data_IF_308030887541
#
_entry.id   IF_308030887541
#
_cell.length_a   1.000
_cell.length_b   1.000
_cell.length_c   1.000
_cell.angle_alpha   90.00
_cell.angle_beta   90.00
_cell.angle_gamma   90.00
#
_symmetry.space_group_name_H-M   'P 1'
#
loop_
_entity.id
_entity.type
_entity.pdbx_description
1 polymer ?
#
# COMPACT_ATOMS: atom_id res chain seq x y z
N UNK A 1 -2.80 -28.85 0.34
CA UNK A 1 -1.13 -27.61 0.37
C UNK A 1 0.13 -28.57 -0.22
N UNK A 2 0.91 -28.69 -1.29
CA UNK A 2 1.95 -29.21 -1.24
C UNK A 2 3.53 -28.67 -0.94
N UNK A 3 4.02 -29.61 -0.03
CA UNK A 3 4.83 -29.66 0.70
C UNK A 3 6.12 -29.48 -0.22
N UNK A 4 6.16 -30.08 -1.45
CA UNK A 4 7.57 -30.02 -2.06
C UNK A 4 7.17 -28.93 -3.27
N UNK A 5 7.31 -28.16 -3.00
CA UNK A 5 7.06 -27.18 -4.32
C UNK A 5 6.19 -25.66 -3.52
N UNK A 6 6.84 -24.68 -3.68
CA UNK A 6 6.65 -23.65 -3.60
C UNK A 6 5.02 -23.15 -4.72
N UNK A 7 4.45 -22.34 -4.58
CA UNK A 7 3.92 -21.93 -5.50
C UNK A 7 4.30 -20.84 -6.02
N UNK A 8 3.93 -21.60 -7.67
CA UNK A 8 4.74 -20.59 -8.92
C UNK A 8 3.53 -19.22 -8.62
N UNK A 9 3.95 -17.96 -8.81
CA UNK A 9 4.12 -17.10 -9.15
C UNK A 9 3.51 -16.67 -10.18
N UNK A 10 2.05 -16.50 -10.52
CA UNK A 10 1.84 -15.81 -11.43
C UNK A 10 1.76 -14.39 -12.10
N UNK A 11 2.66 -13.96 -13.30
CA UNK A 11 2.63 -12.55 -13.79
C UNK A 11 1.42 -11.91 -13.71
N UNK A 12 1.72 -10.44 -12.93
CA UNK A 12 0.40 -9.72 -13.75
C UNK A 12 0.91 -8.99 -14.91
N UNK A 13 -0.42 -9.10 -16.11
CA UNK A 13 -0.17 -8.16 -16.74
C UNK A 13 -0.32 -7.20 -16.67
N UNK A 14 0.55 -6.18 -17.50
CA UNK A 14 0.19 -4.70 -17.28
C UNK A 14 -1.33 -3.75 -17.43
N UNK A 15 -1.71 -2.81 -17.19
CA UNK A 15 -3.10 -2.47 -17.10
C UNK A 15 -3.48 -1.97 -18.63
N UNK A 16 -4.63 -2.28 -19.52
CA UNK A 16 -4.77 -2.56 -20.60
C UNK A 16 -5.00 -0.53 -20.93
N UNK A 17 -5.03 0.34 -20.03
CA UNK A 17 -5.62 1.79 -20.48
C UNK A 17 -3.94 2.37 -20.22
N UNK A 18 -3.06 2.31 -19.12
CA UNK A 18 -1.74 2.90 -18.93
C UNK A 18 -1.05 1.85 -19.11
N UNK A 19 -0.36 0.83 -19.34
CA UNK A 19 0.22 -0.31 -19.57
C UNK A 19 1.37 -0.01 -18.31
N UNK A 20 0.60 0.29 -16.68
CA UNK A 20 1.51 0.24 -16.09
C UNK A 20 1.24 -1.10 -14.64
N UNK A 21 2.07 -2.15 -14.63
CA UNK A 21 2.29 -3.54 -14.08
C UNK A 21 1.66 -3.05 -12.51
N UNK A 22 2.61 -1.54 -12.04
CA UNK A 22 1.96 -1.32 -10.26
C UNK A 22 0.56 -1.05 -10.31
N UNK A 23 -0.02 -0.36 -11.34
CA UNK A 23 -1.46 -0.45 -11.47
C UNK A 23 -2.29 -1.33 -11.27
N UNK A 24 -1.73 -2.46 -12.39
CA UNK A 24 -2.63 -3.72 -12.44
C UNK A 24 -2.51 -4.59 -11.19
N UNK A 25 -1.42 -4.28 -10.25
CA UNK A 25 -1.76 -4.79 -9.20
C UNK A 25 -2.31 -3.76 -8.02
N UNK A 26 -2.22 -3.03 -7.80
CA UNK A 26 -3.34 -2.07 -7.00
C UNK A 26 -4.66 -2.18 -7.98
N UNK A 27 -5.27 -2.54 -8.62
CA UNK A 27 -6.45 -3.14 -9.58
C UNK A 27 -6.75 -4.08 -8.50
N UNK A 28 -6.12 -5.28 -8.59
CA UNK A 28 -6.14 -6.67 -8.08
C UNK A 28 -6.18 -6.17 -6.04
N UNK A 29 -5.78 -5.37 -5.97
CA UNK A 29 -5.56 -5.31 -4.10
C UNK A 29 -6.77 -4.07 -3.79
N UNK A 30 -7.72 -3.53 -4.64
CA UNK A 30 -8.69 -2.69 -4.82
C UNK A 30 -9.77 -4.05 -4.60
N UNK A 31 -9.83 -5.04 -5.42
CA UNK A 31 -10.69 -5.75 -5.80
C UNK A 31 -11.80 -6.82 -4.07
N UNK A 32 -12.19 -6.86 -4.35
CA UNK A 32 -13.45 -7.93 -3.07
C UNK A 32 -14.48 -8.45 -4.29
N UNK A 33 -14.30 -9.66 -3.40
CA UNK A 33 -14.76 -10.83 -4.25
C UNK A 33 -15.05 -11.33 -5.70
N UNK A 34 -13.70 -10.73 -6.02
CA UNK A 34 -13.48 -11.25 -7.53
C UNK A 34 -13.88 -10.15 -8.18
N UNK A 35 -14.52 -9.19 -8.40
CA UNK A 35 -15.33 -7.62 -9.10
C UNK A 35 -14.53 -7.61 -9.83
N UNK A 36 -13.52 -7.60 -10.76
CA UNK A 36 -12.29 -7.15 -11.02
C UNK A 36 -12.88 -5.81 -11.82
N UNK A 37 -13.70 -5.63 -13.09
CA UNK A 37 -14.48 -4.63 -13.77
C UNK A 37 -14.58 -3.40 -12.98
N UNK A 38 -15.36 -3.60 -11.09
CA UNK A 38 -15.58 -2.54 -10.33
C UNK A 38 -14.73 -1.87 -9.70
N UNK A 39 -13.34 -3.00 -9.33
CA UNK A 39 -12.39 -2.08 -9.10
C UNK A 39 -11.23 -1.10 -10.16
N UNK A 40 -11.53 -1.97 -11.59
CA UNK A 40 -10.60 -1.17 -12.35
C UNK A 40 -11.94 0.82 -12.57
N UNK A 41 -13.34 0.30 -12.39
CA UNK A 41 -13.77 1.68 -12.49
C UNK A 41 -13.77 2.29 -11.51
N UNK A 42 -13.33 2.44 -10.55
CA UNK A 42 -12.72 2.78 -8.93
C UNK A 42 -11.34 3.64 -9.39
N UNK A 43 -10.33 2.66 -9.44
CA UNK A 43 -9.31 2.82 -9.90
C UNK A 43 -9.07 4.10 -11.00
N UNK A 44 -9.70 4.14 -11.74
CA UNK A 44 -9.76 5.27 -13.42
C UNK A 44 -10.59 5.76 -13.34
N UNK A 45 -11.85 5.77 -11.95
CA UNK A 45 -12.64 6.65 -11.73
C UNK A 45 -11.35 8.03 -10.50
N UNK A 46 -10.91 6.98 -10.08
CA UNK A 46 -10.27 8.04 -9.22
C UNK A 46 -8.78 9.27 -9.66
N UNK A 47 -8.07 7.93 -10.69
CA UNK A 47 -7.24 8.70 -11.75
C UNK A 47 -7.91 10.21 -12.99
N UNK A 48 -9.38 9.66 -12.99
CA UNK A 48 -9.85 10.73 -13.87
C UNK A 48 -10.08 12.47 -12.85
N UNK A 49 -10.07 11.64 -11.60
CA UNK A 49 -10.90 12.87 -10.52
C UNK A 49 -9.38 13.84 -10.13
N UNK A 50 -8.25 12.98 -10.25
CA UNK A 50 -7.08 13.42 -9.94
C UNK A 50 -6.57 14.25 -11.36
N UNK A 51 -6.64 14.03 -12.74
CA UNK A 51 -6.39 15.18 -13.45
C UNK A 51 -6.98 16.17 -14.13
N UNK A 52 -8.71 15.94 -13.10
CA UNK A 52 -9.78 17.10 -13.27
C UNK A 52 -9.22 18.01 -12.34
N UNK A 53 -8.50 17.95 -11.49
CA UNK A 53 -7.78 18.53 -9.98
C UNK A 53 -6.44 19.07 -10.59
N UNK A 54 -5.89 19.43 -11.58
CA UNK A 54 -4.22 19.95 -12.22
C UNK A 54 -3.36 19.08 -12.32
N UNK A 55 -3.97 17.36 -12.17
CA UNK A 55 -2.42 17.11 -12.50
C UNK A 55 -2.30 16.39 -13.41
N UNK A 56 -1.60 16.78 -14.41
CA UNK A 56 -0.90 16.06 -15.86
C UNK A 56 -0.29 14.70 -16.18
N UNK A 57 -0.29 14.29 -15.17
CA UNK A 57 0.07 12.54 -15.10
C UNK A 57 -0.31 12.11 -13.93
N UNK A 58 -1.72 11.48 -13.79
CA UNK A 58 -1.97 10.63 -12.80
C UNK A 58 -1.50 9.56 -11.98
N UNK A 59 -0.60 8.92 -12.89
CA UNK A 59 0.02 7.71 -12.63
C UNK A 59 1.35 8.45 -11.87
N UNK A 60 1.77 9.16 -12.31
CA UNK A 60 3.28 9.78 -11.93
C UNK A 60 3.04 10.35 -10.82
N UNK A 61 1.51 10.47 -10.61
CA UNK A 61 1.21 11.63 -9.03
C UNK A 61 1.27 9.90 -7.94
N UNK A 62 0.15 8.78 -8.71
CA UNK A 62 0.24 7.71 -7.62
C UNK A 62 1.22 7.30 -7.54
N UNK A 63 2.40 6.52 -7.98
CA UNK A 63 4.05 6.48 -8.15
C UNK A 63 4.50 7.59 -6.68
N UNK A 64 4.43 8.58 -6.95
CA UNK A 64 5.33 9.71 -5.56
C UNK A 64 4.50 9.42 -4.39
N UNK A 65 2.79 9.11 -4.83
CA UNK A 65 2.01 9.33 -3.47
C UNK A 65 2.58 7.85 -2.89
N UNK A 66 2.58 6.30 -3.42
CA UNK A 66 3.03 5.47 -2.72
C UNK A 66 4.38 5.20 -2.46
N UNK A 67 5.48 6.21 -3.20
CA UNK A 67 6.55 6.05 -2.59
C UNK A 67 6.96 6.85 -1.10
N UNK A 68 6.00 8.07 -1.02
CA UNK A 68 5.38 8.68 0.24
C UNK A 68 5.40 7.48 1.22
N UNK A 69 4.38 6.66 1.18
CA UNK A 69 4.10 5.55 2.26
C UNK A 69 4.53 4.51 2.06
N UNK A 70 5.63 3.70 1.50
CA UNK A 70 6.63 2.94 1.40
C UNK A 70 7.68 2.58 2.57
N UNK A 71 7.08 1.93 3.65
CA UNK A 71 7.50 1.84 4.59
C UNK A 71 9.24 0.91 4.48
N UNK A 72 10.22 1.35 5.20
CA UNK A 72 10.86 1.02 5.02
C UNK A 72 11.76 -0.42 6.16
N UNK A 73 10.70 0.06 7.47
CA UNK A 73 11.31 -0.78 8.31
C UNK A 73 10.00 -1.49 8.89
N UNK A 74 9.45 -2.85 9.60
CA UNK A 74 7.98 -3.07 10.41
C UNK A 74 8.18 -4.02 11.16
N UNK A 75 7.34 -4.18 12.02
CA UNK A 75 7.96 -4.31 13.60
C UNK A 75 7.02 -5.50 13.46
N UNK A 76 7.59 -7.13 13.72
CA UNK A 76 7.12 -8.15 14.36
C UNK A 76 7.15 -8.37 15.69
N UNK A 77 6.51 -9.35 15.95
CA UNK A 77 6.09 -10.14 17.12
C UNK A 77 7.10 -11.24 16.79
N UNK A 78 7.91 -11.23 18.25
CA UNK A 78 8.40 -12.55 18.30
C UNK A 78 8.37 -12.55 20.03
N UNK A 79 8.30 -14.42 19.95
CA UNK A 79 8.15 -14.58 21.53
C UNK A 79 9.47 -15.41 21.82
N UNK A 80 9.93 -15.04 23.12
CA UNK A 80 11.23 -15.53 23.48
C UNK A 80 11.17 -15.44 25.64
N UNK A 81 11.27 -17.19 25.42
CA UNK A 81 11.19 -16.87 26.85
C UNK A 81 9.91 -16.91 27.57
N UNK A 82 9.15 -17.23 26.86
CA UNK A 82 7.75 -16.55 27.16
C UNK A 82 6.91 -15.04 27.13
N UNK A 83 7.82 -14.40 26.87
CA UNK A 83 7.95 -13.00 26.44
C UNK A 83 7.33 -12.48 25.29
N UNK A 84 6.56 -11.57 24.48
CA UNK A 84 6.24 -11.77 23.10
C UNK A 84 6.92 -9.53 23.23
N UNK A 85 8.24 -9.78 21.99
CA UNK A 85 8.80 -8.55 21.95
C UNK A 85 8.26 -8.24 20.57
N UNK A 86 8.36 -7.14 20.92
CA UNK A 86 8.19 -6.41 18.90
C UNK A 86 9.23 -5.87 18.64
N UNK A 87 9.81 -6.32 17.39
CA UNK A 87 11.13 -6.64 16.83
C UNK A 87 11.56 -5.99 15.82
N UNK A 88 12.40 -4.97 15.75
CA UNK A 88 12.01 -4.38 14.01
C UNK A 88 12.31 -5.34 12.99
N UNK A 89 12.43 -4.92 11.88
CA UNK A 89 12.56 -6.13 10.94
C UNK A 89 12.15 -4.61 9.25
N UNK A 90 13.47 -4.60 8.62
CA UNK A 90 13.81 -4.45 7.36
C UNK A 90 12.63 -5.09 6.70
N UNK A 91 11.97 -4.49 5.49
CA UNK A 91 10.91 -4.73 4.92
C UNK A 91 11.32 -4.63 3.48
N UNK A 92 11.63 -5.87 2.62
CA UNK A 92 11.64 -6.18 1.48
C UNK A 92 11.13 -5.20 0.19
N UNK A 93 11.59 -4.78 -1.05
CA UNK A 93 10.93 -4.18 -1.88
C UNK A 93 9.53 -4.28 -2.44
N UNK A 94 9.53 -5.66 -2.40
CA UNK A 94 8.21 -5.98 -3.08
C UNK A 94 7.09 -5.66 -2.10
N UNK A 95 7.37 -6.04 -0.86
CA UNK A 95 6.62 -6.07 0.43
C UNK A 95 6.05 -4.42 0.82
N UNK A 96 7.11 -3.80 0.74
CA UNK A 96 6.48 -1.90 0.82
C UNK A 96 5.75 -1.82 -0.44
N UNK A 97 5.63 -2.27 -1.50
CA UNK A 97 5.02 -1.63 -2.42
C UNK A 97 3.25 -2.26 -1.74
N UNK A 98 3.79 -3.50 -1.58
CA UNK A 98 2.36 -4.26 -0.97
C UNK A 98 1.68 -3.58 0.18
N UNK A 99 2.47 -3.16 1.20
CA UNK A 99 1.94 -2.53 2.66
C UNK A 99 1.50 -1.14 2.30
N UNK A 100 2.38 -0.15 0.84
CA UNK A 100 1.91 0.94 0.85
C UNK A 100 0.43 0.62 -0.06
N UNK A 101 -0.02 0.08 -0.23
CA UNK A 101 -1.44 -0.21 -1.81
C UNK A 101 -2.23 -0.49 -0.36
N UNK A 102 -2.05 -1.02 0.40
CA UNK A 102 -3.34 -1.73 1.66
C UNK A 102 -3.47 -0.47 2.66
N UNK A 103 -2.50 0.12 2.66
CA UNK A 103 -2.51 1.03 3.92
C UNK A 103 -3.35 2.41 3.08
N UNK A 104 -2.91 2.85 1.62
CA UNK A 104 -3.86 3.72 0.66
C UNK A 104 -5.31 3.49 0.64
N UNK A 105 -5.56 1.50 0.59
CA UNK A 105 -7.10 1.43 0.62
C UNK A 105 -7.71 1.69 1.77
N UNK A 106 -6.82 1.31 3.22
CA UNK A 106 -7.82 0.88 4.05
C UNK A 106 -7.79 2.50 4.68
N UNK A 107 -7.15 3.75 4.29
CA UNK A 107 -6.82 4.73 4.95
C UNK A 107 -8.06 5.46 3.88
N UNK A 108 -8.56 4.95 2.55
CA UNK A 108 -9.31 5.46 1.88
C UNK A 108 -11.02 5.04 2.21
N UNK A 109 -10.84 4.01 2.60
CA UNK A 109 -12.21 3.31 2.72
C UNK A 109 -12.51 4.34 4.18
N UNK A 110 -11.59 4.52 5.00
CA UNK A 110 -12.57 5.53 6.63
C UNK A 110 -12.59 6.74 5.95
N UNK A 111 -12.28 7.67 5.08
CA UNK A 111 -12.54 8.42 4.67
C UNK A 111 -14.19 8.91 4.50
N UNK A 112 -14.84 10.51 4.50
CA UNK A 112 -15.93 10.38 4.51
C UNK A 112 -16.70 10.61 3.28
N UNK A 113 -16.07 11.15 1.90
CA UNK A 113 -16.76 10.93 0.66
C UNK A 113 -17.23 10.34 0.41
N UNK A 114 -18.08 10.11 -0.95
CA UNK A 114 -19.84 10.00 -1.33
C UNK A 114 -18.96 8.41 -1.72
N UNK A 115 -18.54 8.08 -2.66
CA UNK A 115 -18.21 7.72 -3.50
C UNK A 115 -16.41 6.90 -3.00
N UNK A 116 -15.98 5.72 -3.81
CA UNK A 116 -14.99 5.37 -3.48
C UNK A 116 -13.48 5.54 -4.08
N UNK A 117 -13.98 6.19 -5.54
CA UNK A 117 -13.19 6.78 -6.12
C UNK A 117 -12.91 8.05 -5.69
N UNK A 118 -13.76 9.05 -5.22
CA UNK A 118 -13.40 10.50 -4.66
C UNK A 118 -12.63 9.82 -3.57
N UNK A 119 -12.78 9.05 -2.56
CA UNK A 119 -11.97 8.72 -1.56
C UNK A 119 -10.58 8.59 -1.90
N UNK A 120 -10.64 7.64 -2.76
CA UNK A 120 -8.62 6.93 -3.32
C UNK A 120 -8.65 8.43 -3.68
N UNK A 121 -8.83 8.91 -4.62
CA UNK A 121 -8.13 9.91 -5.43
C UNK A 121 -8.06 11.41 -4.12
N UNK A 122 -8.61 11.64 -3.34
CA UNK A 122 -8.39 12.57 -2.15
C UNK A 122 -6.79 11.76 -1.12
N UNK A 123 -7.25 10.30 -0.85
CA UNK A 123 -5.96 9.62 -0.34
C UNK A 123 -4.78 9.79 -0.63
N UNK A 124 -4.88 10.09 -2.29
CA UNK A 124 -3.50 9.83 -3.32
C UNK A 124 -3.37 10.92 -3.24
N UNK A 125 -3.77 12.26 -3.19
CA UNK A 125 -3.37 13.35 -3.42
C UNK A 125 -2.96 14.09 -2.52
N UNK A 126 -3.37 13.97 -1.19
CA UNK A 126 -3.07 14.00 0.45
C UNK A 126 -1.63 13.21 0.33
N UNK A 127 -1.77 12.30 0.11
CA UNK A 127 -0.26 11.61 0.11
C UNK A 127 0.85 11.79 -0.70
N UNK A 128 0.36 12.32 -1.96
CA UNK A 128 1.67 13.10 -2.87
C UNK A 128 2.10 14.21 -2.29
N UNK A 129 1.19 15.19 -1.46
CA UNK A 129 1.99 16.19 -0.55
C UNK A 129 2.50 15.66 1.24
N UNK A 130 2.41 14.42 0.98
CA UNK A 130 3.25 13.96 2.24
C UNK A 130 2.22 14.16 3.55
N UNK A 131 0.82 13.92 2.67
CA UNK A 131 0.27 14.20 4.27
C UNK A 131 -1.11 12.98 4.28
N UNK A 132 -1.95 12.68 4.97
CA UNK A 132 -2.93 11.72 4.82
C UNK A 132 -2.66 10.57 6.01
N UNK A 133 -3.99 9.70 6.49
CA UNK A 133 -4.04 9.00 7.06
C UNK A 133 -2.66 7.50 6.66
N UNK A 134 -3.09 7.47 5.30
CA UNK A 134 -1.58 6.47 4.94
C UNK A 134 -0.61 6.88 5.45
N UNK A 135 0.38 8.20 5.23
CA UNK A 135 1.49 8.58 5.69
C UNK A 135 1.59 8.57 6.97
N UNK A 136 0.35 8.89 7.50
CA UNK A 136 1.12 9.05 9.23
C UNK A 136 0.81 7.20 9.84
N UNK A 137 0.46 6.63 9.31
CA UNK A 137 0.53 5.24 9.11
C UNK A 137 1.76 4.57 8.89
N UNK A 138 2.46 4.83 8.19
CA UNK A 138 3.99 4.74 7.77
C UNK A 138 4.75 5.51 9.15
N UNK A 139 4.83 6.72 8.99
CA UNK A 139 5.33 7.33 10.44
C UNK A 139 5.38 6.59 11.75
N UNK A 140 3.61 6.09 11.90
CA UNK A 140 3.68 5.42 13.54
C UNK A 140 4.81 4.14 13.29
N UNK A 141 4.22 3.85 11.80
CA UNK A 141 5.11 1.92 11.70
C UNK A 141 6.60 2.35 11.78
N UNK A 142 7.27 3.31 11.45
CA UNK A 142 8.75 3.87 11.89
C UNK A 142 8.57 4.13 12.97
N UNK A 143 8.02 5.03 13.44
CA UNK A 143 8.06 5.91 15.67
C UNK A 143 8.14 4.27 16.07
N UNK A 144 7.08 3.33 15.80
CA UNK A 144 7.27 2.19 16.63
C UNK A 144 8.59 1.31 16.64
N UNK A 145 9.04 1.12 15.36
CA UNK A 145 10.54 0.57 15.16
C UNK A 145 11.25 1.05 15.94
N UNK A 146 11.73 2.68 15.69
CA UNK A 146 12.23 2.82 16.26
C UNK A 146 12.39 2.77 17.86
N UNK A 147 10.99 3.14 18.89
CA UNK A 147 11.03 2.86 20.18
C UNK A 147 11.67 1.56 19.97
N UNK A 148 11.24 0.24 19.53
CA UNK A 148 11.67 -1.10 19.41
C UNK A 148 13.26 -1.29 19.10
N UNK A 149 14.01 -0.24 18.74
CA UNK A 149 14.84 -0.56 18.02
C UNK A 149 16.16 -1.44 19.06
N UNK A 150 16.21 -1.24 20.32
CA UNK A 150 17.03 -2.27 21.38
C UNK A 150 16.49 -3.77 21.34
N UNK A 151 15.53 -4.30 20.61
CA UNK A 151 15.28 -5.35 20.17
C UNK A 151 15.83 -5.92 18.82
N UNK A 152 16.21 -4.88 17.97
CA UNK A 152 16.82 -5.37 16.79
C UNK A 152 17.73 -6.80 16.96
N UNK A 153 18.37 -6.86 17.59
CA UNK A 153 19.19 -8.18 18.02
C UNK A 153 18.25 -9.53 18.11
N UNK A 154 17.36 -9.30 17.87
CA UNK A 154 16.26 -10.56 18.67
C UNK A 154 15.76 -11.14 16.69
N UNK A 155 16.09 -10.00 16.34
CA UNK A 155 15.25 -10.41 14.75
C UNK A 155 16.25 -12.04 14.13
N UNK A 156 15.59 -12.74 13.27
CA UNK A 156 16.09 -14.14 12.58
C UNK A 156 16.19 -13.88 11.32
#
# INVERSE_FOLDING_TARGET
>A
MSRRRAAVRRETLPDPKYGNALLARFINMVMKSGKKSVAERIIYGALDQIEQRGSSDPVELLDKALDNIRPVVEVKSRRVGGATYQVPVEVRPVRRNTLAMRWVIDAARARGEKTMALRLAGELMDAAESRGSAVKKKEDTHRMADANKAFAHYRW
#
